data_IF_629199268410
#
_entry.id   IF_629199268410
#
_cell.length_a   1.000
_cell.length_b   1.000
_cell.length_c   1.000
_cell.angle_alpha   90.00
_cell.angle_beta   90.00
_cell.angle_gamma   90.00
#
_symmetry.space_group_name_H-M   'P 1'
#
loop_
_entity.id
_entity.type
_entity.pdbx_description
1 polymer ?
#
# COMPACT_ATOMS: atom_id res chain seq x y z
N UNK A 1 -11.58 -7.67 20.27
CA UNK A 1 -12.52 -9.15 19.85
C UNK A 1 -11.34 -10.09 19.70
N UNK A 2 -12.56 -11.24 20.09
CA UNK A 2 -11.65 -12.70 19.47
C UNK A 2 -12.15 -13.43 18.78
N UNK A 3 -12.56 -13.05 17.51
CA UNK A 3 -12.30 -13.55 16.34
C UNK A 3 -11.17 -13.97 15.37
N UNK A 4 -10.54 -15.04 15.12
CA UNK A 4 -9.68 -15.18 14.53
C UNK A 4 -9.49 -14.68 13.20
N UNK A 5 -8.59 -14.14 12.80
CA UNK A 5 -8.26 -13.75 11.38
C UNK A 5 -7.67 -15.24 10.32
N UNK A 6 -8.26 -15.67 9.43
CA UNK A 6 -7.95 -16.88 8.13
C UNK A 6 -6.00 -16.30 8.56
N UNK A 7 -5.32 -17.74 8.60
CA UNK A 7 -4.00 -17.66 7.70
C UNK A 7 -4.07 -16.86 6.59
N UNK A 8 -3.18 -16.15 6.61
CA UNK A 8 -2.37 -15.54 5.27
C UNK A 8 -3.68 -14.39 5.01
N UNK A 9 -4.60 -14.33 5.87
CA UNK A 9 -4.95 -12.31 5.86
C UNK A 9 -3.77 -11.28 6.11
N UNK A 10 -3.49 -10.29 5.27
CA UNK A 10 -2.90 -9.17 5.60
C UNK A 10 -3.79 -7.98 5.40
N UNK A 11 -3.03 -6.68 6.07
CA UNK A 11 -4.00 -5.62 5.60
C UNK A 11 -2.33 -4.31 4.79
N UNK A 12 -2.83 -4.03 3.76
CA UNK A 12 -2.12 -3.31 2.90
C UNK A 12 -2.13 -1.87 2.97
N UNK A 13 -1.76 -1.13 3.46
CA UNK A 13 -1.52 0.13 3.73
C UNK A 13 -0.93 1.20 2.54
N UNK A 14 -1.72 1.42 1.72
CA UNK A 14 -1.22 2.60 0.99
C UNK A 14 -1.30 4.01 0.78
N UNK A 15 -0.13 4.70 0.84
CA UNK A 15 0.19 5.87 0.54
C UNK A 15 -0.55 6.65 -0.35
N UNK A 16 -0.63 7.94 0.01
CA UNK A 16 -0.85 8.95 -1.20
C UNK A 16 -0.01 9.48 -1.74
N UNK A 17 -0.39 10.42 -2.73
CA UNK A 17 0.68 11.73 -3.71
C UNK A 17 1.78 12.27 -2.41
N UNK A 18 3.08 12.15 -3.44
CA UNK A 18 4.12 12.91 -3.13
C UNK A 18 4.47 11.81 -1.78
N UNK A 19 3.79 10.88 -1.48
CA UNK A 19 4.42 9.93 -0.51
C UNK A 19 6.37 9.25 -0.69
N UNK A 20 7.12 9.44 0.15
CA UNK A 20 8.03 8.27 -0.37
C UNK A 20 7.71 7.34 1.04
N UNK A 21 7.39 6.42 1.19
CA UNK A 21 7.03 5.28 1.87
C UNK A 21 7.66 4.02 2.07
N UNK A 22 8.84 3.52 2.42
CA UNK A 22 9.20 2.17 2.59
C UNK A 22 8.33 0.86 2.23
N UNK A 23 8.89 0.17 1.80
CA UNK A 23 8.31 -1.37 2.19
C UNK A 23 8.29 -1.99 3.75
N UNK A 24 7.22 -1.88 4.41
CA UNK A 24 7.36 -2.41 5.61
C UNK A 24 6.56 -4.00 5.96
N UNK A 25 6.93 -4.63 6.99
CA UNK A 25 6.52 -6.01 7.67
C UNK A 25 6.09 -5.60 9.03
N UNK A 26 4.99 -6.65 9.33
CA UNK A 26 4.21 -6.92 10.48
C UNK A 26 5.17 -6.84 11.55
N UNK A 27 6.60 -6.89 11.38
CA UNK A 27 7.43 -7.36 12.83
C UNK A 27 8.89 -6.30 12.39
N UNK A 28 8.69 -5.29 11.32
CA UNK A 28 10.05 -4.60 10.96
C UNK A 28 9.49 -3.44 10.29
N UNK A 29 9.44 -2.08 10.93
CA UNK A 29 9.71 -1.02 10.26
C UNK A 29 10.39 -0.31 9.94
N UNK A 30 11.24 0.52 9.28
CA UNK A 30 12.15 1.21 8.56
C UNK A 30 11.55 2.79 8.76
N UNK A 31 11.89 3.16 9.77
CA UNK A 31 11.08 4.75 10.20
C UNK A 31 12.25 5.30 10.31
N UNK A 32 12.44 6.66 10.03
CA UNK A 32 13.14 7.12 10.63
C UNK A 32 12.86 8.92 10.11
N UNK A 33 13.13 10.11 10.52
CA UNK A 33 12.82 11.39 10.31
C UNK A 33 11.50 11.64 10.14
N UNK A 34 11.09 12.11 8.81
CA UNK A 34 9.51 12.31 8.34
C UNK A 34 8.92 11.51 8.21
N UNK A 35 9.10 9.84 8.03
CA UNK A 35 8.68 9.13 7.88
C UNK A 35 7.57 8.49 8.98
N UNK A 36 8.63 8.50 9.94
CA UNK A 36 8.26 8.29 11.62
C UNK A 36 6.92 8.92 12.10
N UNK A 37 6.73 9.73 11.61
CA UNK A 37 5.39 10.84 11.86
C UNK A 37 4.05 11.00 11.29
N UNK A 38 4.70 10.61 9.93
CA UNK A 38 3.56 10.12 9.03
C UNK A 38 1.75 9.54 9.05
N UNK A 39 1.14 9.58 8.66
CA UNK A 39 -0.20 8.98 8.38
C UNK A 39 0.03 7.71 8.27
N UNK A 40 0.47 7.43 7.44
CA UNK A 40 0.64 5.89 6.78
C UNK A 40 1.45 4.54 7.90
N UNK A 41 2.47 5.53 9.22
CA UNK A 41 2.79 5.10 9.90
C UNK A 41 2.00 4.99 11.39
N UNK A 42 1.21 6.21 11.64
CA UNK A 42 0.33 6.04 12.35
C UNK A 42 -0.52 4.60 12.25
N UNK A 43 -0.99 5.06 11.02
CA UNK A 43 -2.28 3.64 10.14
C UNK A 43 -1.88 2.63 10.34
N UNK A 44 -0.24 1.97 10.18
CA UNK A 44 0.17 1.10 10.86
C UNK A 44 0.04 0.18 11.81
N UNK A 45 0.56 1.43 12.84
CA UNK A 45 0.60 1.39 14.41
C UNK A 45 -0.79 0.73 15.07
N UNK A 46 -1.71 1.36 14.68
CA UNK A 46 -3.01 1.27 14.89
C UNK A 46 -3.90 -0.08 14.45
N UNK A 47 -2.96 -0.98 13.54
CA UNK A 47 -3.48 -1.98 12.89
C UNK A 47 -2.77 -3.16 13.65
N UNK A 48 -1.35 -2.91 13.96
CA UNK A 48 -0.56 -3.83 14.51
C UNK A 48 -1.04 -4.60 15.86
N UNK A 49 -1.55 -3.00 16.60
CA UNK A 49 -1.89 -2.91 18.27
C UNK A 49 -3.20 -3.48 18.24
N UNK A 50 -4.24 -3.51 16.92
CA UNK A 50 -5.05 -3.98 16.83
C UNK A 50 -4.98 -6.02 16.72
N UNK A 51 -4.24 -6.13 16.35
CA UNK A 51 -3.79 -7.77 15.96
C UNK A 51 -3.92 -7.84 14.34
N UNK A 52 -3.73 -7.21 13.69
CA UNK A 52 -3.84 -7.43 12.51
C UNK A 52 -2.32 -7.29 11.92
N UNK A 53 -2.08 -8.21 10.67
CA UNK A 53 -0.50 -8.39 9.79
C UNK A 53 -0.95 -7.57 9.04
N UNK A 54 0.16 -6.43 8.99
CA UNK A 54 -0.40 -5.22 8.30
C UNK A 54 1.39 -5.08 7.55
N UNK A 55 1.21 -4.57 6.69
CA UNK A 55 2.23 -4.50 5.34
C UNK A 55 2.08 -3.10 4.83
N UNK A 56 3.23 -1.71 4.73
CA UNK A 56 2.96 -0.68 4.18
C UNK A 56 3.66 -1.39 2.41
N UNK A 57 3.12 -0.92 1.75
CA UNK A 57 3.31 -0.85 0.27
C UNK A 57 4.20 0.14 -0.45
N UNK A 58 5.38 0.14 -1.16
CA UNK A 58 6.44 0.86 -1.31
C UNK A 58 5.76 1.92 -2.05
N UNK A 59 6.07 3.41 -1.81
CA UNK A 59 5.66 4.66 -2.79
C UNK A 59 6.57 5.44 -2.87
N UNK A 60 7.01 5.96 -4.28
CA UNK A 60 8.05 6.80 -4.40
C UNK A 60 7.25 8.31 -4.98
N UNK A 61 7.43 9.57 -4.63
CA UNK A 61 7.25 10.38 -5.28
C UNK A 61 7.81 11.02 -6.87
N UNK A 62 8.05 9.36 -7.81
CA UNK A 62 8.61 9.78 -8.90
C UNK A 62 8.91 8.30 -9.23
N UNK A 63 9.65 7.87 -10.19
CA UNK A 63 10.44 6.75 -10.58
C UNK A 63 11.36 6.03 -9.91
N UNK A 64 11.25 4.88 -9.37
CA UNK A 64 12.38 4.26 -9.19
C UNK A 64 12.26 3.57 -7.77
N UNK A 65 13.13 2.90 -6.67
CA UNK A 65 13.31 2.13 -5.45
C UNK A 65 12.95 3.04 -4.56
N UNK A 66 12.41 2.46 -3.54
CA UNK A 66 12.36 3.30 -2.04
C UNK A 66 13.86 2.85 -1.12
N UNK A 67 14.35 3.62 -1.31
CA UNK A 67 16.19 3.33 -0.89
C UNK A 67 16.46 4.15 -0.08
N UNK A 68 15.82 5.48 0.23
CA UNK A 68 15.96 6.88 1.25
C UNK A 68 15.15 7.49 1.41
N UNK A 69 15.12 8.56 2.35
CA UNK A 69 14.33 9.34 2.11
C UNK A 69 14.47 10.67 1.52
N UNK A 70 15.42 10.62 0.47
CA UNK A 70 15.27 11.86 -0.30
C UNK A 70 15.86 13.02 0.05
N UNK A 71 16.89 12.76 0.66
CA UNK A 71 17.61 14.19 1.49
C UNK A 71 17.44 14.25 2.77
N UNK A 72 16.05 13.03 3.26
CA UNK A 72 16.60 13.52 4.95
C UNK A 72 16.62 12.56 5.45
N UNK A 73 17.62 11.49 4.54
CA UNK A 73 18.22 10.22 5.13
C UNK A 73 18.27 9.37 4.64
N UNK A 74 18.73 7.68 5.50
CA UNK A 74 18.18 6.36 5.15
C UNK A 74 16.98 6.12 6.14
N UNK A 75 16.59 5.16 5.44
CA UNK A 75 15.08 4.53 6.44
C UNK A 75 15.73 3.78 7.98
N UNK A 76 17.27 3.39 7.64
CA UNK A 76 17.40 2.95 8.96
C UNK A 76 17.25 1.53 8.72
N UNK A 77 17.33 0.43 9.65
CA UNK A 77 16.75 -1.16 9.45
C UNK A 77 15.78 -1.19 8.75
N UNK A 78 15.52 -1.77 7.43
CA UNK A 78 14.36 -2.05 6.68
C UNK A 78 14.42 -3.45 6.23
N UNK A 79 13.31 -4.02 6.09
CA UNK A 79 13.08 -5.29 5.15
C UNK A 79 13.76 -4.91 3.63
N UNK A 80 13.71 -6.05 2.52
CA UNK A 80 14.36 -6.15 1.19
C UNK A 80 13.80 -4.82 1.12
N UNK A 81 14.32 -3.91 -0.10
CA UNK A 81 14.48 -2.62 -0.89
C UNK A 81 13.41 -3.89 -1.97
N UNK A 82 12.46 -3.29 -2.62
CA UNK A 82 11.59 -3.86 -3.68
C UNK A 82 11.90 -3.01 -4.97
N UNK A 83 11.57 -3.68 -6.14
CA UNK A 83 12.15 -3.18 -7.25
C UNK A 83 10.69 -2.05 -7.79
N UNK A 84 11.41 -1.13 -8.72
CA UNK A 84 10.53 0.09 -9.45
C UNK A 84 9.32 -0.58 -10.00
N UNK A 85 9.49 -1.83 -9.98
CA UNK A 85 7.94 -1.85 -10.73
C UNK A 85 6.37 -2.62 -9.85
N UNK A 86 6.96 -2.74 -8.72
CA UNK A 86 6.35 -2.99 -7.25
C UNK A 86 6.15 -1.62 -6.22
N UNK A 87 6.90 -0.68 -7.03
CA UNK A 87 6.78 0.80 -5.97
C UNK A 87 5.57 1.36 -7.34
N UNK A 88 4.79 2.12 -5.97
CA UNK A 88 3.70 2.96 -6.26
C UNK A 88 4.71 4.62 -6.87
N UNK A 89 4.15 4.71 -8.31
CA UNK A 89 4.82 6.38 -8.40
C UNK A 89 3.71 7.42 -8.27
N UNK A 90 3.68 8.00 -7.27
CA UNK A 90 2.86 9.21 -6.79
C UNK A 90 2.98 9.95 -7.90
N UNK A 91 3.86 10.01 -8.94
CA UNK A 91 3.64 11.31 -10.19
C UNK A 91 3.06 10.57 -11.18
N UNK A 92 2.91 9.54 -11.17
CA UNK A 92 3.17 8.95 -12.71
C UNK A 92 1.05 8.38 -12.83
N UNK A 93 0.75 8.10 -13.82
CA UNK A 93 -0.36 7.82 -13.94
C UNK A 93 -1.39 6.71 -12.80
N UNK A 94 -2.10 6.51 -12.35
CA UNK A 94 -2.93 5.92 -11.58
C UNK A 94 -3.10 4.61 -12.12
N UNK A 95 -3.36 4.18 -13.30
CA UNK A 95 -3.53 2.91 -13.78
C UNK A 95 -2.07 2.34 -14.41
N UNK A 96 -0.88 2.49 -14.14
CA UNK A 96 0.34 2.41 -13.65
C UNK A 96 0.40 2.37 -12.08
N UNK A 97 0.44 3.46 -11.15
CA UNK A 97 0.11 2.40 -9.67
C UNK A 97 -0.55 1.54 -9.62
N UNK A 98 -1.67 1.60 -10.14
CA UNK A 98 -2.50 -0.15 -10.16
C UNK A 98 -1.70 -1.19 -10.04
N UNK A 99 -1.33 -1.43 -11.38
CA UNK A 99 -0.24 -2.45 -12.02
C UNK A 99 1.02 -2.56 -11.00
N UNK A 100 2.17 -1.36 -10.31
CA UNK A 100 2.59 -2.03 -9.61
C UNK A 100 2.06 -2.22 -7.85
N UNK A 101 1.18 -2.05 -7.91
CA UNK A 101 0.47 -2.26 -6.40
C UNK A 101 -0.07 -3.88 -6.42
N UNK A 102 -0.24 -3.98 -7.94
CA UNK A 102 -0.99 -5.39 -7.75
C UNK A 102 0.26 -5.93 -7.73
N UNK A 103 0.99 -6.05 -8.65
CA UNK A 103 2.45 -6.78 -8.18
C UNK A 103 3.19 -7.18 -7.10
N UNK A 104 3.24 -6.07 -6.14
CA UNK A 104 3.85 -5.97 -5.01
C UNK A 104 2.90 -7.08 -4.22
N UNK A 105 1.50 -7.25 -4.54
CA UNK A 105 0.28 -7.86 -3.36
C UNK A 105 0.67 -9.24 -4.08
N UNK A 106 1.13 -9.73 -5.04
CA UNK A 106 1.06 -11.13 -5.48
C UNK A 106 2.72 -11.48 -5.08
N UNK A 107 3.67 -10.30 -5.13
CA UNK A 107 4.87 -11.06 -4.57
C UNK A 107 4.44 -11.28 -3.21
N UNK A 108 3.71 -10.63 -2.48
CA UNK A 108 3.53 -10.63 -0.59
C UNK A 108 2.40 -12.24 -0.95
N UNK A 109 1.91 -12.60 -2.01
CA UNK A 109 1.48 -13.85 -1.76
C UNK A 109 2.88 -14.73 -1.85
N UNK A 110 4.13 -14.88 -2.44
CA UNK A 110 4.51 -15.98 -3.27
C UNK A 110 6.05 -15.85 -2.02
N UNK A 111 6.16 -14.54 -1.20
CA UNK A 111 7.15 -14.50 -0.52
C UNK A 111 7.20 -14.52 1.47
N UNK A 112 5.57 -14.38 1.65
CA UNK A 112 5.33 -13.84 2.38
C UNK A 112 3.74 -15.30 2.80
N UNK A 113 3.01 -15.73 2.03
CA UNK A 113 2.11 -16.43 2.29
C UNK A 113 0.58 -16.24 2.10
N UNK A 114 0.54 -15.06 1.48
CA UNK A 114 -0.65 -13.45 1.79
C UNK A 114 -1.43 -14.52 0.57
N UNK A 115 -2.77 -14.62 1.13
CA UNK A 115 -3.53 -15.05 0.46
C UNK A 115 -5.00 -14.39 0.29
N UNK A 116 -5.10 -13.58 1.44
CA UNK A 116 -6.09 -12.27 1.27
C UNK A 116 -5.71 -11.00 1.70
N UNK A 117 -6.35 -10.05 1.18
CA UNK A 117 -5.99 -8.73 1.21
C UNK A 117 -6.55 -7.76 1.87
N UNK A 118 -7.39 -6.70 2.93
CA UNK A 118 -7.87 -5.48 2.98
C UNK A 118 -6.94 -4.37 3.22
N UNK A 119 -7.18 -3.62 1.72
CA UNK A 119 -6.65 -2.41 1.62
C UNK A 119 -6.95 -1.41 2.51
N UNK A 120 -5.97 -0.33 2.38
CA UNK A 120 -6.45 0.90 3.69
C UNK A 120 -5.45 2.20 3.00
N UNK A 121 -6.36 2.69 2.07
CA UNK A 121 -6.08 3.55 1.18
C UNK A 121 -5.97 4.81 1.45
N UNK A 122 -4.63 5.63 2.03
CA UNK A 122 -4.80 7.21 2.38
C UNK A 122 -4.32 8.12 1.55
N UNK A 123 -5.06 8.77 1.27
CA UNK A 123 -5.77 10.21 0.06
C UNK A 123 -5.10 9.56 -1.14
N UNK A 124 -4.58 9.39 -1.99
CA UNK A 124 -4.59 9.13 -3.41
C UNK A 124 -4.25 7.83 -3.23
N UNK A 125 -3.77 7.09 -2.25
CA UNK A 125 -4.03 5.62 -1.95
C UNK A 125 -5.13 4.38 -1.89
N UNK A 126 -6.21 5.32 -2.14
CA UNK A 126 -7.51 4.60 -2.30
C UNK A 126 -7.46 4.39 -3.70
N UNK A 127 -7.47 5.43 -4.98
CA UNK A 127 -7.38 5.38 -6.05
C UNK A 127 -6.60 4.26 -6.62
N UNK A 128 -5.01 4.60 -6.31
CA UNK A 128 -4.21 3.49 -6.33
C UNK A 128 -4.66 1.84 -5.77
N UNK A 129 -4.75 2.31 -5.09
CA UNK A 129 -5.72 0.55 -4.06
C UNK A 129 -7.08 0.08 -5.57
N UNK A 130 -7.97 0.99 -5.57
CA UNK A 130 -8.51 0.87 -6.69
C UNK A 130 -8.12 0.23 -7.89
N UNK A 131 -7.06 1.04 -8.55
CA UNK A 131 -6.53 0.54 -9.62
C UNK A 131 -6.02 -0.70 -9.64
N UNK A 132 -5.32 -0.94 -8.75
CA UNK A 132 -4.85 -2.73 -8.10
C UNK A 132 -5.88 -3.71 -8.67
N UNK A 133 -7.47 -3.56 -7.48
CA UNK A 133 -8.15 -4.25 -7.85
C UNK A 133 -8.68 -5.02 -8.78
N UNK A 134 -8.75 -3.40 -10.07
CA UNK A 134 -8.81 -4.39 -11.07
C UNK A 134 -8.12 -4.89 -11.68
N UNK A 135 -6.80 -4.69 -11.85
CA UNK A 135 -5.67 -5.49 -12.00
C UNK A 135 -5.98 -6.86 -12.09
N UNK A 136 -5.96 -7.02 -10.66
CA UNK A 136 -5.86 -8.43 -10.09
C UNK A 136 -7.70 -9.04 -9.85
N UNK A 137 -8.17 -8.47 -10.62
CA UNK A 137 -9.62 -9.29 -10.92
C UNK A 137 -9.59 -9.62 -12.23
N UNK A 138 -8.62 -8.99 -13.02
CA UNK A 138 -8.97 -9.48 -14.70
C UNK A 138 -7.50 -10.04 -15.04
N UNK A 139 -6.94 -10.48 -13.86
CA UNK A 139 -5.16 -11.33 -14.46
C UNK A 139 -5.70 -12.56 -13.44
N UNK A 140 -4.96 -13.28 -13.39
CA UNK A 140 -5.13 -15.01 -12.69
C UNK A 140 -3.86 -14.73 -11.21
N UNK A 141 -4.95 -13.89 -10.33
CA UNK A 141 -3.68 -13.48 -9.05
C UNK A 141 -4.76 -14.56 -7.81
N UNK A 142 -3.36 -15.02 -7.46
CA UNK A 142 -4.16 -16.39 -6.15
C UNK A 142 -4.31 -15.47 -5.05
N UNK A 143 -4.79 -14.21 -4.95
CA UNK A 143 -4.69 -13.36 -3.41
C UNK A 143 -6.13 -12.53 -4.08
N UNK A 144 -7.05 -13.14 -3.07
CA UNK A 144 -8.20 -12.29 -2.95
C UNK A 144 -8.63 -11.13 -2.29
N UNK A 145 -8.83 -10.27 -2.82
CA UNK A 145 -9.34 -8.54 -2.16
C UNK A 145 -10.83 -8.97 -1.42
N UNK A 146 -10.64 -8.62 -0.07
CA UNK A 146 -11.63 -8.74 0.63
C UNK A 146 -12.53 -7.40 0.74
N UNK A 147 -11.58 -6.08 1.00
CA UNK A 147 -11.98 -5.01 0.89
C UNK A 147 -11.11 -3.71 0.67
N UNK A 148 -11.66 -2.28 1.04
CA UNK A 148 -10.97 -1.32 0.58
C UNK A 148 -11.70 -0.11 1.41
N UNK A 149 -10.81 0.33 2.56
CA UNK A 149 -10.88 1.15 3.16
C UNK A 149 -10.34 2.26 3.09
N UNK A 150 -11.02 3.62 2.87
CA UNK A 150 -10.03 5.09 2.38
C UNK A 150 -10.33 6.21 3.49
N UNK A 151 -9.35 6.37 3.26
CA UNK A 151 -9.27 7.55 4.63
C UNK A 151 -8.70 8.74 4.02
N UNK A 152 -9.70 10.03 3.66
CA UNK A 152 -8.98 11.17 3.21
C UNK A 152 -8.81 11.13 1.64
N UNK A 153 -9.43 10.01 1.08
CA UNK A 153 -9.76 9.53 -0.66
C UNK A 153 -10.19 11.09 -1.18
N UNK A 154 -9.88 11.40 -2.25
CA UNK A 154 -10.18 12.53 -2.96
C UNK A 154 -11.26 12.23 -3.70
N UNK A 155 -12.75 11.61 -3.52
CA UNK A 155 -13.73 10.97 -3.93
C UNK A 155 -14.56 12.31 -4.86
N UNK A 156 -14.63 13.69 -3.84
CA UNK A 156 -15.66 14.27 -4.56
C UNK A 156 -14.47 15.82 -5.36
N UNK A 157 -15.42 16.31 -6.33
CA UNK A 157 -15.72 17.55 -7.25
C UNK A 157 -14.21 17.65 -8.04
N UNK A 158 -14.22 16.50 -8.73
CA UNK A 158 -13.67 16.82 -9.73
C UNK A 158 -13.80 15.05 -10.71
N UNK A 159 -13.14 14.73 -11.64
CA UNK A 159 -13.14 13.64 -12.39
C UNK A 159 -12.20 12.25 -11.55
N UNK A 160 -11.90 12.44 -10.68
CA UNK A 160 -11.62 11.26 -9.89
C UNK A 160 -12.74 11.06 -8.82
N UNK A 161 -13.59 11.69 -8.70
CA UNK A 161 -14.70 11.43 -7.71
C UNK A 161 -15.62 10.52 -8.58
N UNK A 162 -15.99 10.70 -10.39
CA UNK A 162 -16.19 9.70 -10.78
C UNK A 162 -16.04 8.38 -11.56
N UNK A 163 -14.22 8.83 -11.49
CA UNK A 163 -13.87 7.51 -11.68
C UNK A 163 -13.72 6.60 -10.05
N UNK A 164 -13.68 7.34 -9.31
CA UNK A 164 -14.05 5.94 -7.96
C UNK A 164 -15.63 5.64 -7.69
N UNK A 165 -16.17 6.19 -7.90
CA UNK A 165 -17.19 5.73 -8.43
C UNK A 165 -17.84 4.54 -8.97
N UNK A 166 -16.97 4.70 -10.27
CA UNK A 166 -17.05 4.05 -11.14
C UNK A 166 -16.23 2.22 -10.70
N UNK A 167 -15.62 2.44 -9.94
CA UNK A 167 -14.74 1.50 -9.31
C UNK A 167 -15.34 0.60 -7.89
N UNK A 168 -16.79 1.44 -7.93
CA UNK A 168 -17.39 1.13 -6.31
C UNK A 168 -18.58 0.19 -7.00
#
# INVERSE_FOLDING_TARGET
SGEKRPAGAAVVVVSGGDAVSPFTTPDQACATGLAAGNSDTAIREYLLGKGYTAYTSPAMNGRGQVVDQQGFGAFGVCPVTLPENMTVNSTGSIDTAGEHLARFVNWLHDEKGVTEVDFVGHSMGGLYSRAAIRVLATTDSKVKIRSLTTIGTPWQGSYLSDYANDLM
#
